data_IF_729044902377
#
_entry.id   IF_729044902377
#
_cell.length_a   1.000
_cell.length_b   1.000
_cell.length_c   1.000
_cell.angle_alpha   90.00
_cell.angle_beta   90.00
_cell.angle_gamma   90.00
#
_symmetry.space_group_name_H-M   'P 1'
#
loop_
_entity.id
_entity.type
_entity.pdbx_description
1 polymer ?
#
# COMPACT_ATOMS: atom_id res chain seq x y z
N UNK A 1 12.45 3.72 -0.28
CA UNK A 1 12.48 5.34 -0.85
C UNK A 1 11.82 6.01 -0.45
N UNK A 2 10.22 5.37 -0.68
CA UNK A 2 9.02 6.56 -0.38
C UNK A 2 9.08 7.07 1.52
N UNK A 3 9.01 5.54 2.00
CA UNK A 3 8.53 5.49 3.53
C UNK A 3 10.39 5.60 4.24
N UNK A 4 11.25 5.39 3.54
CA UNK A 4 12.18 6.32 3.81
C UNK A 4 12.25 7.62 3.87
N UNK A 5 11.87 8.34 2.32
CA UNK A 5 11.77 9.96 2.37
C UNK A 5 10.33 10.17 3.15
N UNK A 6 9.67 9.91 3.32
CA UNK A 6 8.36 10.56 4.66
C UNK A 6 9.49 10.50 5.83
N UNK A 7 9.87 9.41 6.79
CA UNK A 7 10.81 9.58 7.56
C UNK A 7 12.03 10.34 7.79
N UNK A 8 12.75 10.97 6.49
CA UNK A 8 13.63 12.03 6.65
C UNK A 8 12.75 13.32 6.30
N UNK A 9 11.44 13.59 6.23
CA UNK A 9 11.18 14.79 6.29
C UNK A 9 10.12 15.18 7.14
N UNK A 10 10.33 14.13 8.31
CA UNK A 10 9.70 13.81 9.54
C UNK A 10 7.66 14.15 9.21
N UNK A 11 7.38 13.18 8.05
CA UNK A 11 6.16 13.07 8.00
C UNK A 11 6.15 11.85 8.58
N UNK A 12 4.42 11.76 8.77
CA UNK A 12 3.69 10.68 9.72
C UNK A 12 2.95 9.86 8.45
N UNK A 13 3.47 8.41 8.26
CA UNK A 13 2.69 7.78 7.36
C UNK A 13 1.58 7.12 7.86
N UNK A 14 0.34 7.55 7.84
CA UNK A 14 -1.14 6.36 8.93
C UNK A 14 -1.59 5.18 8.06
N UNK A 15 -1.35 5.19 6.53
CA UNK A 15 -1.91 3.73 5.75
C UNK A 15 -1.30 3.93 4.49
N UNK A 16 -2.04 2.56 4.08
CA UNK A 16 -2.21 2.53 2.18
C UNK A 16 -2.90 2.14 1.97
N UNK A 17 -3.65 2.68 0.64
CA UNK A 17 -4.57 2.70 0.22
C UNK A 17 -4.07 2.28 -1.42
N UNK A 18 -4.94 1.30 -1.97
CA UNK A 18 -5.16 1.05 -3.30
C UNK A 18 -6.12 0.67 -3.95
N UNK A 19 -6.23 0.61 -5.46
CA UNK A 19 -7.23 0.41 -5.86
C UNK A 19 -7.14 -0.50 -7.38
N UNK A 20 -7.85 -1.27 -7.48
CA UNK A 20 -7.90 -2.85 -8.70
C UNK A 20 -8.25 -2.03 -10.08
N UNK A 21 -8.53 -1.22 -10.09
CA UNK A 21 -9.37 -0.38 -11.57
C UNK A 21 -11.24 -0.74 -11.11
N UNK A 22 -11.78 0.43 -11.80
CA UNK A 22 -13.09 0.45 -12.26
C UNK A 22 -14.08 -0.91 -12.11
N UNK A 23 -13.53 -1.43 -13.64
CA UNK A 23 -14.10 -2.69 -14.42
C UNK A 23 -13.23 -3.93 -13.47
N UNK A 24 -12.59 -4.22 -13.13
CA UNK A 24 -11.44 -5.33 -12.71
C UNK A 24 -12.98 -6.06 -11.88
N UNK A 25 -12.49 -7.42 -13.08
CA UNK A 25 -13.56 -8.64 -13.14
C UNK A 25 -12.59 -10.02 -12.07
N UNK A 26 -11.09 -9.57 -11.79
CA UNK A 26 -10.40 -10.86 -10.98
C UNK A 26 -10.64 -10.28 -9.52
N UNK A 27 -11.38 -10.97 -8.83
CA UNK A 27 -11.67 -11.19 -7.12
C UNK A 27 -9.96 -11.39 -6.70
N UNK A 28 -9.31 -12.10 -7.40
CA UNK A 28 -7.70 -12.43 -6.90
C UNK A 28 -6.98 -11.16 -6.34
N UNK A 29 -7.08 -10.28 -7.10
CA UNK A 29 -6.37 -8.77 -7.43
C UNK A 29 -6.62 -7.94 -6.18
N UNK A 30 -7.71 -8.02 -5.83
CA UNK A 30 -8.16 -7.86 -4.03
C UNK A 30 -7.07 -8.48 -3.07
N UNK A 31 -6.70 -10.26 -3.26
CA UNK A 31 -6.29 -11.14 -2.30
C UNK A 31 -4.70 -10.34 -2.31
N UNK A 32 -4.19 -10.22 -3.81
CA UNK A 32 -2.79 -9.28 -3.67
C UNK A 32 -2.62 -8.19 -3.55
N UNK A 33 -3.62 -7.24 -3.29
CA UNK A 33 -3.35 -5.90 -2.94
C UNK A 33 -3.37 -5.76 -1.75
N UNK A 34 -4.22 -6.44 -0.74
CA UNK A 34 -4.41 -6.42 0.47
C UNK A 34 -2.51 -7.04 0.70
N UNK A 35 -2.53 -8.52 0.53
CA UNK A 35 -1.07 -9.13 0.88
C UNK A 35 -0.06 -7.74 0.77
N UNK A 36 0.08 -7.02 -0.34
CA UNK A 36 0.64 -6.41 -0.57
C UNK A 36 0.91 -4.90 0.38
N UNK A 37 -0.53 -4.84 0.59
CA UNK A 37 -0.62 -3.54 1.81
C UNK A 37 -0.42 -3.90 2.95
N UNK A 38 -0.43 -5.32 2.90
CA UNK A 38 0.11 -5.90 4.82
C UNK A 38 1.21 -5.56 4.42
N UNK A 39 2.40 -6.12 3.64
CA UNK A 39 3.76 -6.05 3.26
C UNK A 39 4.21 -4.56 3.22
N UNK A 40 3.81 -3.37 2.56
CA UNK A 40 4.19 -1.93 3.00
C UNK A 40 3.93 -1.58 4.09
N UNK A 41 3.07 -2.13 5.10
CA UNK A 41 2.79 -1.18 6.46
C UNK A 41 3.66 -2.20 7.65
N UNK A 42 4.33 -3.13 7.00
CA UNK A 42 4.93 -4.04 8.05
C UNK A 42 6.74 -3.23 7.44
N UNK A 43 7.07 -2.91 6.13
CA UNK A 43 8.51 -2.72 6.18
C UNK A 43 8.47 -0.88 7.09
N UNK A 44 7.27 -0.41 7.46
CA UNK A 44 7.25 1.12 8.10
C UNK A 44 7.88 1.09 9.77
#
# INVERSE_FOLDING_TARGET
LLLERAKELDLAIVGVSFHVGSGCTDPETFVQAISDARCVFDMG
#
